data_IF_362446121453
#
_entry.id   IF_362446121453
#
_cell.length_a   1.000
_cell.length_b   1.000
_cell.length_c   1.000
_cell.angle_alpha   90.00
_cell.angle_beta   90.00
_cell.angle_gamma   90.00
#
_symmetry.space_group_name_H-M   'P 1'
#
loop_
_entity.id
_entity.type
_entity.pdbx_description
1 polymer ?
#
# COMPACT_ATOMS: atom_id res chain seq x y z
N UNK A 1 13.68 -6.34 -34.12
CA UNK A 1 13.92 -4.96 -33.73
C UNK A 1 12.44 -4.37 -34.35
N UNK A 2 11.87 -4.24 -33.05
CA UNK A 2 10.52 -3.28 -33.48
C UNK A 2 11.01 -1.57 -32.83
N UNK A 3 10.88 -0.71 -33.87
CA UNK A 3 11.21 0.46 -33.90
C UNK A 3 9.87 0.78 -33.12
N UNK A 4 9.69 1.59 -32.10
CA UNK A 4 8.91 2.66 -31.62
C UNK A 4 7.34 2.81 -32.79
N UNK A 5 7.38 3.56 -34.36
CA UNK A 5 6.76 3.97 -34.83
C UNK A 5 5.44 2.61 -35.71
N UNK A 6 6.53 1.51 -35.30
CA UNK A 6 5.62 0.22 -35.53
C UNK A 6 4.97 -0.45 -34.35
N UNK A 7 5.15 0.19 -33.32
CA UNK A 7 3.93 -0.08 -31.72
C UNK A 7 2.76 1.13 -31.81
N UNK A 8 2.77 1.97 -32.51
CA UNK A 8 1.86 3.19 -32.65
C UNK A 8 0.84 2.52 -33.40
N UNK A 9 -0.23 2.66 -33.09
CA UNK A 9 -1.51 2.41 -34.09
C UNK A 9 -1.87 3.70 -34.71
N UNK A 10 -1.75 3.39 -36.08
CA UNK A 10 -2.56 4.57 -37.04
C UNK A 10 -3.83 5.73 -36.28
N UNK A 11 -3.73 6.67 -36.65
CA UNK A 11 -4.79 7.60 -35.97
C UNK A 11 -6.10 7.02 -36.77
N UNK A 12 -7.18 6.74 -35.58
CA UNK A 12 -8.32 6.07 -35.77
C UNK A 12 -8.46 4.55 -36.20
N UNK A 13 -7.56 3.94 -35.78
CA UNK A 13 -7.26 2.29 -35.74
C UNK A 13 -7.30 2.03 -34.28
N UNK A 14 -8.01 0.61 -34.24
CA UNK A 14 -7.49 -0.54 -33.16
C UNK A 14 -6.61 -0.80 -33.05
N UNK A 15 -6.02 -0.83 -32.01
CA UNK A 15 -4.03 -1.73 -32.18
C UNK A 15 -4.23 -2.92 -32.33
N UNK A 16 -3.22 -3.25 -33.35
CA UNK A 16 -3.32 -4.84 -33.12
C UNK A 16 -3.12 -5.57 -31.86
N UNK A 17 -3.42 -6.80 -32.06
CA UNK A 17 -3.19 -7.94 -31.21
C UNK A 17 -1.49 -7.84 -30.36
N UNK A 18 -0.48 -7.82 -31.06
CA UNK A 18 0.74 -7.75 -30.84
C UNK A 18 0.92 -6.58 -30.18
N UNK A 19 0.72 -4.94 -30.63
CA UNK A 19 1.05 -4.07 -29.77
C UNK A 19 0.09 -4.07 -28.77
N UNK A 20 -1.11 -4.32 -28.19
CA UNK A 20 -1.60 -4.31 -26.96
C UNK A 20 -0.95 -5.43 -25.97
N UNK A 21 -0.71 -7.22 -26.54
CA UNK A 21 0.93 -7.85 -26.15
C UNK A 21 2.07 -6.96 -25.55
N UNK A 22 2.17 -6.43 -26.10
CA UNK A 22 3.56 -5.84 -25.75
C UNK A 22 3.36 -4.34 -24.84
N UNK A 23 2.05 -3.80 -24.98
CA UNK A 23 1.50 -2.77 -23.99
C UNK A 23 1.51 -3.67 -22.58
N UNK A 24 0.37 -4.66 -22.36
CA UNK A 24 -0.15 -5.50 -21.52
C UNK A 24 1.36 -6.05 -20.53
N UNK A 25 2.05 -6.35 -21.49
CA UNK A 25 3.50 -6.92 -20.71
C UNK A 25 3.83 -5.78 -20.25
N UNK A 26 4.08 -4.54 -20.57
CA UNK A 26 5.02 -4.11 -19.73
C UNK A 26 4.13 -3.18 -18.59
N UNK A 27 2.88 -3.14 -19.14
CA UNK A 27 2.49 -3.06 -17.71
C UNK A 27 2.22 -3.99 -16.48
N UNK A 28 2.17 -5.44 -16.63
CA UNK A 28 2.82 -6.36 -15.79
C UNK A 28 3.88 -6.16 -15.41
N UNK A 29 4.81 -5.63 -15.89
CA UNK A 29 6.75 -5.92 -15.61
C UNK A 29 6.43 -4.25 -14.92
N UNK A 30 5.76 -3.17 -14.67
CA UNK A 30 5.21 -1.89 -14.18
C UNK A 30 4.78 -2.27 -12.81
N UNK A 31 4.20 -3.16 -12.52
CA UNK A 31 2.71 -3.83 -11.57
C UNK A 31 3.90 -4.41 -10.83
N UNK A 32 4.66 -5.56 -11.16
CA UNK A 32 5.94 -6.09 -10.25
C UNK A 32 6.95 -5.40 -10.09
N UNK A 33 7.59 -4.32 -10.57
CA UNK A 33 8.55 -3.67 -9.97
C UNK A 33 7.66 -2.89 -8.84
N UNK A 34 6.34 -2.09 -8.92
CA UNK A 34 6.03 -1.47 -7.71
C UNK A 34 5.53 -2.22 -6.86
N UNK A 35 5.21 -2.97 -7.02
CA UNK A 35 4.75 -4.01 -5.80
C UNK A 35 6.02 -4.64 -5.10
N UNK A 36 7.43 -4.94 -5.82
CA UNK A 36 8.65 -4.85 -4.74
C UNK A 36 9.50 -3.91 -4.02
N UNK A 37 9.54 -2.46 -4.86
CA UNK A 37 10.10 -1.55 -4.35
C UNK A 37 9.44 -0.74 -3.76
N UNK A 38 8.46 -0.77 -3.41
CA UNK A 38 7.09 -0.07 -2.55
C UNK A 38 7.56 -1.01 -1.19
N UNK A 39 8.04 -2.25 -1.15
CA UNK A 39 7.79 -2.16 0.76
C UNK A 39 9.63 -2.36 1.27
N UNK A 40 10.28 -2.02 -0.04
CA UNK A 40 11.40 -2.74 0.42
C UNK A 40 12.73 -1.18 0.27
N UNK A 41 12.75 -0.50 -0.57
CA UNK A 41 13.45 0.74 -0.49
C UNK A 41 13.42 1.54 0.65
N UNK A 42 12.36 1.63 1.78
CA UNK A 42 12.49 2.63 2.73
C UNK A 42 12.78 1.66 4.04
N UNK A 43 12.57 0.22 3.92
CA UNK A 43 13.33 -0.51 4.89
C UNK A 43 14.41 -1.06 4.90
N UNK A 44 15.06 -1.33 3.42
CA UNK A 44 16.57 -1.31 3.69
C UNK A 44 17.42 -0.22 3.89
N UNK A 45 16.57 1.46 3.35
CA UNK A 45 17.57 2.62 3.92
C UNK A 45 17.51 2.74 4.82
N UNK A 46 16.39 2.62 5.92
CA UNK A 46 16.08 2.70 7.46
C UNK A 46 17.21 1.65 8.01
N UNK A 47 17.22 0.48 7.88
CA UNK A 47 18.01 -0.66 8.19
C UNK A 47 19.75 -0.38 8.45
N UNK A 48 20.21 0.69 7.50
CA UNK A 48 21.37 1.57 7.82
C UNK A 48 21.86 1.82 8.93
N UNK A 49 20.76 2.52 9.45
CA UNK A 49 20.96 3.52 10.87
C UNK A 49 20.82 2.29 11.82
N UNK A 50 21.75 2.29 13.12
CA UNK A 50 21.09 1.80 13.94
C UNK A 50 20.34 2.08 14.94
N UNK A 51 20.34 3.13 14.97
CA UNK A 51 19.25 3.97 16.12
C UNK A 51 18.02 4.36 15.84
N UNK A 52 16.93 4.24 16.74
CA UNK A 52 15.64 4.46 16.18
C UNK A 52 15.30 5.93 15.29
N UNK A 53 16.07 6.78 16.48
CA UNK A 53 15.57 8.39 16.24
C UNK A 53 16.53 8.53 14.85
N UNK A 54 17.27 7.85 14.38
CA UNK A 54 17.89 8.18 12.93
C UNK A 54 17.22 7.54 12.03
N UNK A 55 16.64 6.39 12.24
CA UNK A 55 15.41 5.81 11.41
C UNK A 55 14.39 7.11 11.35
N UNK A 56 13.97 7.43 11.92
CA UNK A 56 12.29 8.30 12.12
C UNK A 56 13.18 9.73 11.15
N UNK A 57 14.14 10.07 11.29
CA UNK A 57 14.67 11.16 10.58
C UNK A 57 14.67 10.94 8.79
N UNK A 58 15.77 9.47 8.95
CA UNK A 58 15.41 9.01 7.34
C UNK A 58 14.20 8.91 6.65
N UNK A 59 13.06 8.41 7.50
CA UNK A 59 11.75 8.44 7.00
C UNK A 59 11.53 9.64 6.60
N UNK A 60 11.21 10.68 7.45
CA UNK A 60 10.85 12.23 7.47
C UNK A 60 11.26 12.39 6.06
N UNK A 61 12.83 12.44 6.29
CA UNK A 61 13.21 12.77 4.72
C UNK A 61 12.87 11.91 3.21
N UNK A 62 12.91 10.69 3.66
CA UNK A 62 12.27 9.93 2.54
C UNK A 62 10.81 10.01 1.89
N UNK A 63 9.67 10.36 2.73
CA UNK A 63 8.13 10.89 2.30
C UNK A 63 8.66 12.28 2.35
N UNK A 64 9.42 13.37 2.42
CA UNK A 64 9.30 14.69 1.58
C UNK A 64 10.04 14.45 0.65
N UNK A 65 11.09 13.89 0.10
CA UNK A 65 11.95 13.95 -0.99
C UNK A 65 10.73 12.69 -2.15
N UNK A 66 9.85 12.00 -1.84
CA UNK A 66 9.21 10.88 -2.01
C UNK A 66 7.77 12.18 -2.42
N UNK A 67 7.13 12.72 -1.80
CA UNK A 67 6.18 13.94 -2.25
C UNK A 67 6.34 14.87 -3.24
N UNK A 68 8.08 15.71 -2.97
CA UNK A 68 8.48 16.72 -3.94
C UNK A 68 8.47 15.86 -5.45
N UNK A 69 9.19 14.45 -5.05
CA UNK A 69 9.37 13.48 -6.46
C UNK A 69 7.68 13.69 -7.62
N UNK A 70 6.65 13.03 -6.44
CA UNK A 70 5.89 13.14 -6.87
C UNK A 70 5.00 14.19 -7.76
N UNK A 71 5.34 15.39 -7.56
CA UNK A 71 5.07 16.79 -8.06
C UNK A 71 5.50 17.31 -9.04
N UNK A 72 6.94 16.65 -8.81
CA UNK A 72 7.41 16.77 -10.63
C UNK A 72 7.42 15.77 -11.43
N UNK A 73 7.22 14.99 -11.04
CA UNK A 73 6.87 13.21 -11.93
C UNK A 73 5.55 13.88 -12.67
N UNK A 74 4.16 14.71 -11.79
CA UNK A 74 3.22 14.62 -12.03
C UNK A 74 2.99 16.06 -12.89
N UNK A 75 4.11 16.67 -13.07
CA UNK A 75 4.02 18.06 -13.55
C UNK A 75 4.92 17.97 -14.91
N UNK A 76 6.31 18.15 -14.58
CA UNK A 76 7.22 18.24 -15.69
C UNK A 76 7.06 16.98 -16.82
N UNK A 77 7.12 15.81 -15.89
CA UNK A 77 7.51 14.21 -16.98
C UNK A 77 5.77 14.27 -17.54
N UNK A 78 4.69 14.66 -17.00
CA UNK A 78 2.92 14.20 -17.86
C UNK A 78 3.36 15.09 -19.01
N UNK A 79 4.24 16.50 -18.77
CA UNK A 79 4.09 17.62 -20.00
C UNK A 79 5.01 17.47 -20.70
N UNK A 80 6.13 16.62 -20.27
CA UNK A 80 7.25 15.95 -21.56
C UNK A 80 6.51 15.29 -22.43
N UNK A 81 5.42 14.12 -21.47
CA UNK A 81 4.84 12.96 -22.58
C UNK A 81 3.65 13.61 -23.16
N UNK A 82 3.02 14.72 -22.49
CA UNK A 82 1.85 14.94 -23.55
C UNK A 82 2.29 16.10 -24.50
N UNK A 83 2.92 17.09 -24.25
CA UNK A 83 3.11 18.19 -25.01
C UNK A 83 4.79 17.93 -26.23
N UNK A 84 5.26 16.94 -25.74
CA UNK A 84 6.76 16.76 -26.70
C UNK A 84 6.63 15.69 -27.18
N UNK A 85 6.20 14.73 -26.44
CA UNK A 85 5.69 13.19 -26.89
C UNK A 85 6.05 12.00 -26.11
N UNK A 86 5.93 11.25 -26.56
CA UNK A 86 5.80 9.82 -25.39
C UNK A 86 6.88 9.28 -25.16
N UNK A 87 7.87 9.15 -26.73
CA UNK A 87 9.58 8.67 -26.46
C UNK A 87 10.07 9.15 -25.62
N UNK A 88 10.44 10.41 -25.45
CA UNK A 88 10.74 11.30 -24.75
C UNK A 88 10.88 11.25 -23.35
N UNK A 89 9.20 11.28 -23.24
CA UNK A 89 8.83 10.94 -21.68
C UNK A 89 9.49 10.24 -21.09
N UNK A 90 9.13 8.24 -21.90
CA UNK A 90 9.28 7.46 -20.98
C UNK A 90 11.18 6.98 -21.25
N UNK A 91 11.56 7.63 -22.17
CA UNK A 91 13.22 7.76 -21.96
C UNK A 91 13.73 8.34 -21.00
N UNK A 92 13.06 9.85 -20.84
CA UNK A 92 13.79 10.52 -19.45
C UNK A 92 13.87 9.29 -18.02
N UNK A 93 12.37 8.85 -17.64
CA UNK A 93 11.96 7.93 -16.63
C UNK A 93 12.81 6.78 -16.86
N UNK A 94 13.35 6.07 -18.03
CA UNK A 94 14.27 4.86 -18.07
C UNK A 94 15.59 5.41 -17.75
N UNK A 95 16.17 6.54 -18.25
CA UNK A 95 16.93 7.54 -17.49
C UNK A 95 17.79 7.50 -16.45
N UNK A 96 16.49 7.81 -15.70
CA UNK A 96 16.54 8.20 -14.12
C UNK A 96 16.82 7.32 -13.00
N UNK A 97 15.74 6.18 -13.88
CA UNK A 97 15.86 4.98 -13.23
C UNK A 97 17.36 4.13 -13.53
N UNK A 98 17.57 4.35 -14.65
CA UNK A 98 19.81 3.83 -14.52
C UNK A 98 20.43 4.69 -13.97
N UNK A 99 20.29 5.59 -13.84
CA UNK A 99 20.83 6.88 -13.19
C UNK A 99 20.77 5.90 -11.49
N UNK A 100 19.85 5.74 -11.14
CA UNK A 100 19.42 5.87 -9.35
C UNK A 100 19.91 4.26 -9.02
N UNK A 101 19.69 3.22 -10.23
CA UNK A 101 20.41 1.98 -10.20
C UNK A 101 21.79 1.97 -10.03
N UNK A 102 22.64 2.86 -11.28
CA UNK A 102 23.74 3.34 -11.04
C UNK A 102 24.31 3.52 -9.66
N UNK A 103 23.57 4.30 -8.91
CA UNK A 103 24.01 4.98 -7.84
C UNK A 103 23.56 3.97 -6.54
N UNK A 104 22.81 3.12 -6.69
CA UNK A 104 22.43 2.20 -5.32
C UNK A 104 23.55 1.19 -5.71
N UNK A 105 24.29 0.89 -6.77
CA UNK A 105 25.05 -0.41 -7.27
C UNK A 105 26.38 0.04 -6.61
N UNK A 106 26.76 1.35 -6.97
CA UNK A 106 27.76 2.30 -6.65
C UNK A 106 27.95 1.92 -5.23
N UNK A 107 27.04 2.68 -4.53
CA UNK A 107 26.47 2.26 -2.71
C UNK A 107 26.89 0.71 -2.11
N UNK A 108 27.27 -0.11 -2.60
CA UNK A 108 26.56 -1.61 -2.37
C UNK A 108 28.06 -2.06 -1.06
N UNK A 109 29.53 -1.29 -1.45
CA UNK A 109 30.36 -1.26 -0.35
C UNK A 109 30.14 -0.50 0.77
N UNK A 110 29.22 0.29 1.05
CA UNK A 110 29.13 1.12 1.93
C UNK A 110 27.31 0.39 3.21
N UNK A 111 26.96 -0.83 2.50
CA UNK A 111 25.57 -1.17 2.84
C UNK A 111 26.10 -1.90 4.04
N UNK A 112 25.08 -1.60 5.09
CA UNK A 112 25.16 -2.60 6.14
C UNK A 112 24.15 -4.19 5.93
N UNK A 113 25.26 -4.91 5.52
CA UNK A 113 24.30 -6.16 5.02
C UNK A 113 23.06 -6.63 6.37
N UNK A 114 21.90 -6.43 6.73
CA UNK A 114 21.18 -7.08 7.72
C UNK A 114 21.38 -8.40 7.44
N UNK A 115 20.89 -9.33 8.54
CA UNK A 115 20.97 -11.16 8.42
C UNK A 115 19.55 -11.58 8.01
N UNK A 116 19.17 -12.00 7.11
CA UNK A 116 17.59 -12.49 6.70
C UNK A 116 17.22 -13.03 7.81
N UNK A 117 16.00 -12.82 8.60
CA UNK A 117 15.27 -13.16 9.49
C UNK A 117 14.10 -14.36 9.69
N UNK A 118 14.34 -14.75 7.98
CA UNK A 118 13.23 -15.63 7.89
C UNK A 118 12.29 -15.40 7.20
N UNK A 119 11.46 -16.45 6.63
CA UNK A 119 9.94 -15.81 6.08
C UNK A 119 9.04 -16.09 7.15
N UNK A 120 8.09 -14.48 7.38
CA UNK A 120 7.21 -14.70 8.17
C UNK A 120 5.85 -16.10 7.64
N UNK A 121 5.67 -15.35 6.67
CA UNK A 121 4.91 -16.44 5.66
C UNK A 121 4.74 -17.89 5.95
N UNK A 122 6.07 -18.36 6.13
CA UNK A 122 6.35 -19.87 6.69
C UNK A 122 6.06 -20.07 7.72
N UNK A 123 6.37 -19.03 8.54
CA UNK A 123 5.87 -19.11 10.23
C UNK A 123 4.87 -19.37 10.36
N UNK A 124 3.60 -18.78 10.00
CA UNK A 124 2.32 -18.80 9.84
C UNK A 124 1.64 -20.14 8.92
N UNK A 125 2.18 -20.62 7.76
CA UNK A 125 2.05 -21.73 7.15
C UNK A 125 2.18 -22.90 7.90
N UNK A 126 3.40 -22.71 9.00
CA UNK A 126 3.54 -23.47 9.98
C UNK A 126 2.62 -23.52 11.13
N UNK A 127 2.21 -22.69 11.77
CA UNK A 127 1.40 -22.68 12.41
C UNK A 127 -0.14 -23.22 12.19
N UNK A 128 -0.35 -22.90 10.72
CA UNK A 128 -1.81 -23.94 10.31
C UNK A 128 -1.32 -25.15 9.85
N UNK A 129 -0.37 -25.76 9.70
CA UNK A 129 -0.27 -27.13 9.23
C UNK A 129 -0.11 -27.38 10.50
N UNK A 130 0.68 -27.12 11.76
CA UNK A 130 0.71 -27.75 12.95
C UNK A 130 -0.29 -27.76 13.34
N UNK A 131 -1.43 -27.15 13.66
CA UNK A 131 -3.03 -26.76 13.86
C UNK A 131 -3.68 -27.95 13.19
N UNK A 132 -3.92 -28.01 11.41
CA UNK A 132 -4.57 -29.34 11.43
C UNK A 132 -3.74 -30.35 11.78
N UNK A 133 -2.65 -31.05 12.20
CA UNK A 133 -1.99 -32.35 12.26
C UNK A 133 -2.42 -32.59 13.98
N UNK A 134 -2.51 -31.69 14.63
CA UNK A 134 -2.81 -31.68 16.14
C UNK A 134 -4.38 -31.48 15.74
N UNK A 135 -4.86 -31.33 15.26
CA UNK A 135 -6.12 -31.24 15.35
C UNK A 135 -7.64 -32.48 16.01
N UNK A 136 -6.77 -33.67 16.05
CA UNK A 136 -7.43 -34.60 16.88
C UNK A 136 -6.83 -34.22 18.15
N UNK A 137 -6.27 -33.94 18.55
CA UNK A 137 -5.73 -33.61 19.85
C UNK A 137 -6.59 -33.07 20.77
N UNK A 138 -7.18 -33.46 22.16
CA UNK A 138 -7.91 -32.67 23.02
C UNK A 138 -7.23 -31.66 23.57
N UNK A 139 -7.75 -30.16 23.33
CA UNK A 139 -7.17 -29.08 24.51
C UNK A 139 -7.85 -29.44 25.41
N UNK A 140 -7.36 -29.78 26.42
CA UNK A 140 -8.12 -30.33 27.81
C UNK A 140 -7.71 -29.15 28.63
N UNK A 141 -9.05 -28.56 29.24
CA UNK A 141 -8.62 -27.14 29.85
C UNK A 141 -8.06 -26.80 30.85
N UNK A 142 -7.61 -25.35 31.49
CA UNK A 142 -6.31 -25.21 32.27
C UNK A 142 -6.43 -25.47 33.45
N UNK A 143 -7.63 -26.04 33.88
CA UNK A 143 -8.53 -26.24 35.39
C UNK A 143 -7.73 -27.91 35.82
N UNK A 144 -7.46 -28.82 34.84
CA UNK A 144 -6.74 -29.63 35.02
C UNK A 144 -5.29 -30.51 35.11
N UNK A 145 -4.67 -28.97 34.71
CA UNK A 145 -2.99 -29.85 34.51
C UNK A 145 -2.04 -29.26 35.84
N UNK A 146 -1.80 -30.70 36.33
CA UNK A 146 -0.81 -31.15 36.57
C UNK A 146 0.76 -31.81 36.39
N UNK A 147 0.52 -32.04 35.02
CA UNK A 147 1.43 -32.58 34.98
C UNK A 147 1.94 -33.16 32.94
N UNK A 148 1.10 -32.77 32.18
CA UNK A 148 1.37 -32.67 31.00
C UNK A 148 0.82 -31.93 29.52
N UNK A 149 0.70 -31.00 30.14
CA UNK A 149 0.65 -30.14 28.42
C UNK A 149 0.81 -28.64 28.28
N UNK A 150 2.84 -28.51 28.86
CA UNK A 150 3.45 -27.71 28.78
C UNK A 150 3.21 -26.88 27.02
N UNK A 151 2.85 -26.03 26.80
CA UNK A 151 2.85 -25.11 25.27
C UNK A 151 4.65 -24.94 25.49
N UNK A 152 4.98 -24.46 23.86
CA UNK A 152 6.44 -24.46 23.39
C UNK A 152 6.38 -22.93 23.48
N UNK A 153 7.64 -22.28 24.15
CA UNK A 153 7.79 -21.08 24.06
C UNK A 153 9.35 -20.72 23.40
N UNK A 154 9.52 -19.48 22.97
CA UNK A 154 10.69 -19.80 22.39
C UNK A 154 11.93 -19.19 23.16
N UNK A 155 12.98 -20.11 23.77
CA UNK A 155 14.29 -19.44 24.22
C UNK A 155 14.84 -17.91 24.02
N UNK A 156 14.22 -16.95 24.37
CA UNK A 156 14.73 -15.69 24.36
C UNK A 156 15.41 -15.56 25.61
N UNK A 157 16.88 -14.77 24.94
CA UNK A 157 17.65 -14.46 26.38
C UNK A 157 16.96 -12.86 27.24
N UNK A 158 15.60 -13.15 27.04
CA UNK A 158 15.13 -11.54 27.19
C UNK A 158 13.89 -12.08 28.22
N UNK A 159 13.30 -13.26 28.03
CA UNK A 159 12.27 -13.29 28.70
C UNK A 159 12.23 -13.79 29.99
N UNK A 160 12.98 -12.95 30.99
CA UNK A 160 12.35 -12.94 32.86
C UNK A 160 10.97 -12.15 33.34
N UNK A 161 9.90 -12.56 32.20
CA UNK A 161 8.49 -12.14 32.54
C UNK A 161 7.49 -13.87 32.64
N UNK A 162 6.81 -13.79 33.65
CA UNK A 162 6.14 -15.12 34.05
C UNK A 162 5.16 -15.27 32.99
N UNK A 163 5.68 -17.18 31.97
CA UNK A 163 4.49 -17.53 31.19
C UNK A 163 3.44 -17.35 31.12
N UNK A 164 2.90 -16.29 30.12
CA UNK A 164 1.79 -15.89 30.27
C UNK A 164 1.01 -17.39 29.53
N UNK A 165 0.02 -18.17 29.76
CA UNK A 165 -1.30 -18.97 28.78
C UNK A 165 -1.61 -17.99 27.62
N UNK A 166 -1.09 -19.24 26.75
CA UNK A 166 -1.78 -18.70 25.20
C UNK A 166 -3.41 -17.82 25.08
N UNK A 167 -3.59 -16.83 24.46
CA UNK A 167 -4.99 -16.48 24.47
C UNK A 167 -6.11 -16.84 24.46
N UNK A 168 -7.34 -16.68 24.36
CA UNK A 168 -8.37 -17.88 24.22
C UNK A 168 -8.98 -17.77 23.01
N UNK A 169 -8.90 -16.51 22.41
CA UNK A 169 -9.32 -16.08 20.91
C UNK A 169 -8.72 -17.34 19.89
N UNK A 170 -9.47 -17.76 19.25
CA UNK A 170 -8.94 -18.88 18.38
C UNK A 170 -8.36 -20.03 18.88
N UNK A 171 -8.94 -20.47 20.05
CA UNK A 171 -8.26 -21.19 20.69
C UNK A 171 -7.86 -22.86 20.30
N UNK A 172 -8.50 -22.89 19.01
CA UNK A 172 -7.91 -23.72 18.01
C UNK A 172 -6.22 -24.07 17.53
N UNK A 173 -5.95 -23.01 17.23
CA UNK A 173 -4.55 -22.48 16.82
C UNK A 173 -3.56 -22.37 18.19
N UNK A 174 -3.92 -22.80 19.53
CA UNK A 174 -3.25 -23.35 20.41
C UNK A 174 -2.54 -24.42 20.09
N UNK A 175 -3.47 -25.44 19.83
CA UNK A 175 -3.15 -26.55 18.80
C UNK A 175 -1.59 -26.74 18.40
N UNK A 176 -1.35 -25.73 17.50
CA UNK A 176 0.06 -25.83 17.28
C UNK A 176 1.60 -25.96 18.22
N UNK A 177 0.87 -24.91 19.03
CA UNK A 177 2.45 -24.51 20.01
C UNK A 177 2.26 -25.87 21.16
N UNK A 178 1.33 -27.12 21.58
CA UNK A 178 1.37 -28.34 22.42
C UNK A 178 2.25 -29.10 22.42
N UNK A 179 3.00 -29.15 23.38
CA UNK A 179 4.30 -30.30 23.09
C UNK A 179 3.72 -31.61 22.82
N UNK A 180 3.94 -32.16 22.35
CA UNK A 180 4.11 -34.13 21.91
C UNK A 180 5.07 -34.51 21.90
N UNK A 181 5.00 -35.89 22.06
CA UNK A 181 6.37 -36.78 22.25
C UNK A 181 7.31 -36.62 21.02
N UNK A 182 8.52 -36.18 20.93
CA UNK A 182 8.80 -36.32 19.89
C UNK A 182 9.17 -34.87 18.81
N UNK A 183 8.41 -34.29 19.45
CA UNK A 183 8.83 -33.00 18.35
C UNK A 183 9.56 -31.91 19.34
N UNK A 184 10.11 -32.54 20.42
CA UNK A 184 11.39 -31.42 20.95
C UNK A 184 12.39 -32.45 20.89
N UNK A 185 14.01 -32.10 20.85
CA UNK A 185 15.43 -32.44 20.68
C UNK A 185 15.87 -32.49 21.66
N UNK A 186 16.45 -33.46 22.22
CA UNK A 186 17.35 -33.22 23.55
C UNK A 186 18.30 -32.16 24.02
N UNK A 187 18.41 -31.44 23.09
CA UNK A 187 18.87 -29.99 23.14
C UNK A 187 17.68 -28.71 23.61
N UNK A 188 16.74 -29.34 23.56
CA UNK A 188 15.41 -28.75 23.83
C UNK A 188 15.03 -27.75 22.37
N UNK A 189 15.99 -28.00 21.25
CA UNK A 189 15.29 -27.32 19.80
C UNK A 189 14.25 -28.10 19.47
N UNK A 190 13.40 -27.44 18.06
CA UNK A 190 12.06 -28.07 17.71
C UNK A 190 12.63 -28.85 16.87
N UNK A 191 12.67 -30.52 16.76
CA UNK A 191 12.56 -31.61 15.99
C UNK A 191 11.69 -31.80 14.51
N UNK A 192 10.82 -30.88 14.77
CA UNK A 192 9.68 -31.13 13.59
C UNK A 192 8.96 -29.52 13.82
N UNK A 193 9.51 -28.48 12.80
CA UNK A 193 9.32 -27.01 12.80
C UNK A 193 7.95 -27.02 12.09
N UNK A 194 7.40 -27.90 11.36
CA UNK A 194 5.89 -28.23 10.70
C UNK A 194 4.91 -28.57 11.45
N UNK A 195 5.12 -29.41 12.95
CA UNK A 195 4.32 -30.27 13.84
C UNK A 195 4.31 -29.39 15.03
N UNK A 196 5.23 -28.74 15.39
CA UNK A 196 5.55 -27.69 16.42
C UNK A 196 5.64 -26.29 16.53
N UNK A 197 5.01 -25.53 17.15
CA UNK A 197 5.23 -23.86 16.94
C UNK A 197 5.32 -23.26 17.85
N UNK A 198 6.07 -22.33 18.12
CA UNK A 198 6.44 -21.18 19.13
C UNK A 198 4.92 -20.63 19.69
N UNK A 199 4.52 -20.63 21.11
CA UNK A 199 3.67 -19.74 20.97
C UNK A 199 3.20 -17.81 20.24
N UNK A 200 4.12 -17.59 20.85
CA UNK A 200 4.35 -16.34 19.81
C UNK A 200 3.63 -16.30 18.56
N UNK A 201 4.60 -17.10 17.79
CA UNK A 201 3.86 -17.72 16.42
C UNK A 201 2.68 -17.76 16.36
N UNK A 202 1.61 -18.36 17.44
CA UNK A 202 0.58 -18.73 17.24
C UNK A 202 -0.08 -16.81 17.53
N UNK A 203 -0.17 -16.43 18.66
CA UNK A 203 -0.28 -15.17 18.88
C UNK A 203 0.05 -13.98 17.59
N UNK A 204 0.78 -14.12 17.37
CA UNK A 204 1.31 -13.29 16.05
C UNK A 204 0.34 -13.88 14.77
N UNK A 205 -0.07 -14.94 14.20
CA UNK A 205 -0.80 -15.64 13.25
C UNK A 205 -2.59 -14.90 13.73
N UNK A 206 -3.35 -15.40 15.20
CA UNK A 206 -4.22 -14.44 16.03
C UNK A 206 -4.75 -13.34 15.79
N UNK A 207 -3.14 -12.26 15.90
CA UNK A 207 -3.18 -11.08 15.68
C UNK A 207 -3.68 -10.71 13.99
N UNK A 208 -3.14 -11.36 13.58
CA UNK A 208 -3.44 -10.74 12.00
C UNK A 208 -5.09 -11.46 11.59
N UNK A 209 -5.55 -12.42 11.97
CA UNK A 209 -6.48 -12.80 11.46
C UNK A 209 -7.73 -11.89 12.31
N UNK A 210 -7.58 -11.52 13.78
CA UNK A 210 -8.13 -10.19 13.97
C UNK A 210 -7.62 -9.19 13.33
N UNK A 211 -6.96 -9.12 12.82
CA UNK A 211 -6.96 -7.35 11.96
C UNK A 211 -7.75 -7.60 10.31
N UNK A 212 -7.83 -8.60 10.10
CA UNK A 212 -8.32 -9.55 9.26
C UNK A 212 -9.51 -8.67 8.48
N UNK A 213 -10.31 -8.02 9.22
CA UNK A 213 -11.65 -7.48 9.26
C UNK A 213 -11.11 -6.00 8.94
N UNK A 214 -10.63 -5.42 9.98
CA UNK A 214 -10.07 -4.07 9.42
C UNK A 214 -9.16 -3.81 8.46
N UNK A 215 -8.45 -4.85 7.71
CA UNK A 215 -7.56 -4.95 6.13
C UNK A 215 -8.88 -4.80 5.43
N UNK A 216 -9.88 -5.56 5.46
CA UNK A 216 -10.64 -6.08 4.48
C UNK A 216 -11.54 -4.43 4.12
N UNK A 217 -11.81 -3.42 5.63
CA UNK A 217 -12.36 -2.10 5.82
C UNK A 217 -11.84 -1.05 4.55
N UNK A 218 -10.34 -1.12 4.87
CA UNK A 218 -9.39 -0.78 3.17
C UNK A 218 -9.53 -0.96 1.89
N UNK A 219 -10.56 -1.89 1.46
CA UNK A 219 -11.00 -2.07 0.22
C UNK A 219 -11.77 -1.03 -0.24
N UNK A 220 -12.50 -0.74 0.75
CA UNK A 220 -13.63 0.21 0.55
C UNK A 220 -13.23 1.64 0.32
N UNK A 221 -12.13 2.32 1.18
CA UNK A 221 -11.41 3.23 0.79
C UNK A 221 -10.56 3.18 -0.71
N UNK A 222 -9.74 2.08 -0.70
CA UNK A 222 -8.88 1.98 -1.78
C UNK A 222 -9.61 1.39 -3.32
N UNK A 223 -10.78 1.50 -3.44
CA UNK A 223 -11.58 1.61 -4.59
C UNK A 223 -12.05 2.95 -4.81
N UNK A 224 -12.55 3.80 -4.03
CA UNK A 224 -13.08 4.69 -4.65
C UNK A 224 -12.16 5.69 -5.11
N UNK A 225 -10.57 6.19 -4.36
CA UNK A 225 -9.68 6.49 -4.82
C UNK A 225 -9.36 6.03 -6.16
N UNK A 226 -8.98 5.00 -5.79
CA UNK A 226 -8.37 4.48 -7.42
C UNK A 226 -9.61 5.20 -8.48
N UNK A 227 -11.02 4.80 -8.50
CA UNK A 227 -11.71 5.12 -9.33
C UNK A 227 -11.45 7.31 -9.58
N UNK A 228 -11.64 7.47 -8.29
CA UNK A 228 -11.21 9.02 -8.45
C UNK A 228 -10.21 9.64 -9.11
N UNK A 229 -8.68 9.00 -8.99
CA UNK A 229 -7.47 9.19 -9.72
C UNK A 229 -8.30 9.08 -11.31
N UNK A 230 -8.78 7.85 -11.85
CA UNK A 230 -8.67 7.94 -13.43
C UNK A 230 -10.10 9.15 -13.80
N UNK A 231 -10.78 8.99 -13.02
CA UNK A 231 -11.77 10.10 -13.29
C UNK A 231 -11.60 11.73 -13.47
N UNK A 232 -10.52 12.02 -12.76
CA UNK A 232 -10.27 13.36 -12.66
C UNK A 232 -9.51 13.72 -13.56
N UNK A 233 -8.62 12.51 -14.55
CA UNK A 233 -7.77 12.73 -15.35
C UNK A 233 -8.44 12.48 -16.78
N UNK A 234 -9.89 11.79 -17.08
CA UNK A 234 -11.08 12.00 -17.89
C UNK A 234 -11.93 13.37 -17.87
N UNK A 235 -12.21 14.02 -16.65
CA UNK A 235 -12.79 15.10 -16.37
C UNK A 235 -11.54 16.34 -16.86
N UNK A 236 -10.52 16.63 -16.24
CA UNK A 236 -9.41 17.23 -16.58
C UNK A 236 -9.84 17.36 -19.14
N UNK A 237 -9.42 16.20 -19.53
CA UNK A 237 -9.66 16.00 -20.97
C UNK A 237 -10.54 16.59 -21.45
N UNK A 238 -11.94 16.66 -20.80
CA UNK A 238 -12.86 17.53 -21.47
C UNK A 238 -13.24 19.14 -20.82
N UNK A 239 -12.14 19.71 -19.70
CA UNK A 239 -12.04 21.28 -19.41
C UNK A 239 -11.32 21.95 -19.42
N UNK A 240 -11.68 22.99 -19.62
CA UNK A 240 -10.83 24.35 -20.65
C UNK A 240 -9.80 24.06 -19.40
N UNK A 241 -7.99 23.63 -20.01
CA UNK A 241 -6.97 23.85 -19.08
C UNK A 241 -5.82 24.95 -19.44
N UNK A 242 -6.51 25.68 -20.36
CA UNK A 242 -5.21 26.72 -20.41
C UNK A 242 -5.29 28.04 -19.08
N UNK A 243 -3.81 28.16 -18.99
CA UNK A 243 -3.64 28.73 -18.26
C UNK A 243 -2.86 30.30 -19.20
N UNK A 244 -3.44 31.53 -19.20
CA UNK A 244 -3.92 32.22 -20.33
C UNK A 244 -3.07 31.79 -21.55
N UNK A 245 -2.73 32.67 -22.60
CA UNK A 245 -2.80 31.93 -23.90
C UNK A 245 -1.46 31.48 -24.71
N UNK A 246 -1.17 31.00 -23.88
CA UNK A 246 0.31 30.25 -24.49
C UNK A 246 0.36 28.68 -23.81
N UNK A 247 -0.47 28.49 -22.56
CA UNK A 247 -0.20 27.75 -21.23
C UNK A 247 -1.49 26.53 -21.50
N UNK A 248 -1.46 25.10 -21.67
CA UNK A 248 -2.62 24.64 -21.54
C UNK A 248 -1.36 23.22 -20.67
N UNK A 249 -2.06 23.32 -19.51
CA UNK A 249 -1.88 22.12 -18.49
C UNK A 249 -2.37 20.68 -18.86
N UNK A 250 -1.54 20.09 -19.25
CA UNK A 250 -1.89 18.46 -19.52
C UNK A 250 -2.64 17.69 -18.50
N UNK A 251 -3.84 17.00 -19.25
CA UNK A 251 -5.17 16.03 -17.99
C UNK A 251 -4.35 15.53 -17.16
N UNK A 252 -3.17 15.00 -17.32
CA UNK A 252 -3.06 13.91 -16.32
C UNK A 252 -2.11 14.91 -15.35
N UNK A 253 -1.84 16.07 -15.38
CA UNK A 253 -1.15 16.72 -14.51
C UNK A 253 -2.20 17.28 -13.24
N UNK A 254 -3.16 16.71 -13.48
CA UNK A 254 -4.30 17.42 -12.39
C UNK A 254 -4.40 16.34 -10.98
N UNK A 255 -3.62 15.41 -11.19
CA UNK A 255 -3.46 14.89 -9.96
C UNK A 255 -2.43 15.41 -8.58
N UNK A 256 -1.89 16.43 -9.69
CA UNK A 256 -0.90 17.40 -8.27
C UNK A 256 -1.89 18.37 -7.27
N UNK A 257 -3.21 18.36 -7.70
CA UNK A 257 -3.62 18.77 -6.88
C UNK A 257 -4.46 17.87 -5.79
N UNK A 258 -4.60 16.92 -5.96
CA UNK A 258 -4.53 16.10 -4.97
C UNK A 258 -3.85 15.79 -4.15
N UNK A 259 -2.75 15.15 -4.55
CA UNK A 259 -1.05 15.29 -3.73
C UNK A 259 -1.13 16.42 -2.89
N UNK A 260 -0.89 17.85 -3.65
CA UNK A 260 -0.86 19.18 -2.70
C UNK A 260 -2.40 19.02 -2.18
N UNK A 261 -3.48 19.18 -2.27
CA UNK A 261 -4.53 18.73 -1.38
C UNK A 261 -4.63 17.99 0.19
N UNK A 262 -4.17 16.50 -0.46
CA UNK A 262 -3.59 15.85 0.47
C UNK A 262 -2.95 15.68 1.32
N UNK A 263 -1.88 16.71 0.98
CA UNK A 263 -0.32 17.40 2.16
C UNK A 263 -1.21 18.12 3.19
N UNK A 264 -1.95 19.07 2.13
CA UNK A 264 -2.52 20.44 3.46
C UNK A 264 -3.48 19.34 4.06
N UNK A 265 -4.29 18.32 3.76
CA UNK A 265 -5.27 17.76 4.76
C UNK A 265 -4.36 17.21 6.13
N UNK A 266 -3.46 16.44 5.44
CA UNK A 266 -3.04 15.57 6.88
C UNK A 266 -2.25 16.68 7.72
N UNK A 267 -1.90 18.14 6.79
CA UNK A 267 -1.27 19.00 8.14
C UNK A 267 -2.27 19.60 9.10
N UNK A 268 -3.51 19.90 8.40
CA UNK A 268 -4.74 20.19 9.24
C UNK A 268 -5.31 18.84 10.47
N UNK A 269 -5.39 17.97 9.79
CA UNK A 269 -5.90 16.50 10.16
C UNK A 269 -4.95 16.72 11.43
N UNK A 270 -3.65 16.33 11.77
CA UNK A 270 -2.53 16.57 12.21
C UNK A 270 -2.85 17.54 13.47
N UNK A 271 -2.90 18.62 13.10
CA UNK A 271 -2.90 19.77 14.06
C UNK A 271 -4.40 20.44 14.88
N UNK A 272 -5.33 19.84 14.31
CA UNK A 272 -6.57 20.19 14.41
C UNK A 272 -7.29 19.52 15.10
N UNK A 273 -7.34 18.04 14.71
CA UNK A 273 -8.38 16.76 15.09
C UNK A 273 -7.77 16.12 16.30
N UNK A 274 -6.93 15.89 16.62
CA UNK A 274 -6.43 15.84 17.82
C UNK A 274 -7.17 16.44 19.26
N UNK A 275 -6.68 17.87 18.92
CA UNK A 275 -7.36 19.12 19.51
C UNK A 275 -9.10 19.64 19.50
N UNK A 276 -9.66 18.90 18.71
CA UNK A 276 -11.02 18.72 18.25
C UNK A 276 -11.87 18.01 18.82
N UNK A 277 -10.77 16.79 18.74
CA UNK A 277 -11.31 15.24 19.53
C UNK A 277 -11.02 15.67 20.72
N UNK A 278 -10.25 15.85 21.52
CA UNK A 278 -9.63 15.92 22.71
C UNK A 278 -11.18 16.78 23.47
N UNK A 279 -11.41 17.73 22.73
CA UNK A 279 -12.48 18.93 23.71
C UNK A 279 -13.92 18.17 23.34
N UNK A 280 -14.20 17.68 22.01
CA UNK A 280 -15.49 17.14 22.26
C UNK A 280 -15.62 15.72 22.94
N UNK A 281 -14.59 14.68 23.23
CA UNK A 281 -15.08 13.48 23.94
C UNK A 281 -14.31 13.34 25.29
N UNK A 282 -13.07 14.43 25.52
CA UNK A 282 -12.65 14.45 27.16
C UNK A 282 -11.35 13.06 26.52
N UNK A 283 -11.14 12.63 25.92
CA UNK A 283 -10.06 11.22 25.47
C UNK A 283 -9.65 11.50 24.26
N UNK A 284 -8.25 10.85 24.29
CA UNK A 284 -7.44 10.95 23.27
C UNK A 284 -7.72 10.20 21.61
N UNK A 285 -7.59 10.81 20.94
CA UNK A 285 -8.04 9.74 19.29
C UNK A 285 -6.98 8.37 19.58
N UNK A 286 -8.13 7.41 19.53
CA UNK A 286 -7.20 6.52 19.03
C UNK A 286 -6.98 5.67 17.67
N UNK A 287 -6.36 5.31 17.36
CA UNK A 287 -5.47 5.17 16.00
C UNK A 287 -6.99 3.99 15.36
N UNK A 288 -8.17 3.64 16.22
CA UNK A 288 -9.05 2.94 15.26
C UNK A 288 -10.21 4.11 15.14
N UNK A 289 -10.47 4.72 15.83
CA UNK A 289 -10.93 5.92 15.67
C UNK A 289 -10.50 6.48 14.22
N UNK A 290 -9.56 6.61 14.37
CA UNK A 290 -8.93 7.77 13.39
C UNK A 290 -9.36 6.84 12.05
N UNK A 291 -9.00 5.62 11.82
CA UNK A 291 -9.50 4.76 10.53
C UNK A 291 -10.92 5.23 10.30
N UNK A 292 -11.77 5.26 11.44
CA UNK A 292 -13.67 5.23 11.35
C UNK A 292 -13.94 6.87 10.85
N UNK A 293 -13.01 7.88 11.17
CA UNK A 293 -13.14 8.88 10.85
C UNK A 293 -12.89 9.39 9.26
N UNK A 294 -11.83 8.36 8.72
CA UNK A 294 -11.47 8.23 7.46
C UNK A 294 -12.36 7.90 6.59
N UNK A 295 -12.92 6.74 6.84
CA UNK A 295 -13.76 6.38 6.19
C UNK A 295 -15.19 7.05 6.28
N UNK A 296 -15.71 7.76 7.11
CA UNK A 296 -16.70 8.59 7.03
C UNK A 296 -16.29 9.56 6.21
N UNK A 297 -15.18 10.68 6.49
CA UNK A 297 -14.75 11.64 4.91
C UNK A 297 -14.53 10.77 4.10
N UNK A 298 -14.02 9.60 3.58
CA UNK A 298 -14.11 9.20 2.33
C UNK A 298 -15.80 8.84 1.65
N UNK A 299 -16.45 8.49 1.96
CA UNK A 299 -17.98 8.52 1.78
C UNK A 299 -18.60 10.39 1.69
N UNK A 300 -18.20 10.90 2.44
CA UNK A 300 -18.43 12.59 2.19
C UNK A 300 -18.11 12.87 0.98
N UNK A 301 -16.92 12.63 1.09
CA UNK A 301 -15.94 12.94 -0.70
C UNK A 301 -16.69 12.41 -1.74
N UNK A 302 -16.98 11.17 -1.60
CA UNK A 302 -17.84 10.24 -3.04
C UNK A 302 -18.81 10.67 -2.96
N UNK A 303 -19.78 11.29 -2.17
CA UNK A 303 -21.14 11.63 -2.33
C UNK A 303 -20.80 13.16 -3.02
N UNK A 304 -19.72 13.84 -2.48
CA UNK A 304 -19.65 15.76 -3.47
C UNK A 304 -18.88 14.97 -4.47
N UNK A 305 -18.17 14.11 -5.28
CA UNK A 305 -17.53 13.51 -6.30
C UNK A 305 -19.08 13.48 -7.40
N UNK A 306 -19.90 12.76 -6.74
CA UNK A 306 -21.23 12.31 -7.41
C UNK A 306 -22.08 13.53 -7.62
N UNK A 307 -21.86 14.35 -7.02
CA UNK A 307 -23.03 15.93 -7.02
C UNK A 307 -22.00 16.28 -8.16
N UNK A 308 -21.04 16.31 -8.27
CA UNK A 308 -20.50 17.53 -9.07
C UNK A 308 -20.34 16.53 -10.89
N UNK A 309 -20.42 15.12 -10.59
CA UNK A 309 -20.61 14.65 -11.56
C UNK A 309 -22.21 14.86 -11.84
N UNK A 310 -22.44 14.91 -11.68
CA UNK A 310 -24.27 15.19 -11.86
C UNK A 310 -24.85 16.29 -11.95
N UNK A 311 -24.28 17.25 -11.40
CA UNK A 311 -24.22 18.54 -12.30
C UNK A 311 -23.45 18.76 -13.51
N UNK A 312 -22.19 18.24 -13.54
CA UNK A 312 -21.95 18.23 -15.38
C UNK A 312 -22.32 17.90 -16.37
N UNK A 313 -22.67 16.19 -16.04
CA UNK A 313 -23.69 15.34 -17.02
C UNK A 313 -25.13 16.35 -17.25
N UNK A 314 -25.68 17.33 -16.28
CA UNK A 314 -26.77 18.12 -16.30
C UNK A 314 -26.70 19.18 -17.15
N UNK A 315 -25.37 19.79 -17.09
CA UNK A 315 -25.13 20.72 -18.03
C UNK A 315 -25.18 20.55 -19.52
N UNK A 316 -24.37 18.98 -19.64
CA UNK A 316 -24.37 18.48 -21.09
C UNK A 316 -25.15 18.03 -21.94
N UNK A 317 -26.89 17.83 -20.86
CA UNK A 317 -27.66 17.47 -21.37
C UNK A 317 -28.65 19.12 -21.69
N UNK A 318 -28.18 19.97 -20.84
CA UNK A 318 -29.06 21.15 -21.21
C UNK A 318 -28.29 21.93 -22.11
N UNK A 319 -27.45 21.45 -23.00
CA UNK A 319 -26.55 22.28 -23.82
C UNK A 319 -26.63 21.80 -25.16
N UNK A 320 -27.55 20.23 -24.98
CA UNK A 320 -27.83 19.67 -26.18
C UNK A 320 -26.21 18.80 -26.28
N UNK A 321 -24.92 18.84 -25.75
CA UNK A 321 -24.04 18.71 -26.78
C UNK A 321 -23.63 17.08 -26.70
N UNK A 322 -24.60 16.24 -26.29
CA UNK A 322 -24.85 14.93 -26.46
C UNK A 322 -24.66 14.78 -27.96
N UNK A 323 -24.35 15.36 -29.36
CA UNK A 323 -24.75 14.62 -30.35
C UNK A 323 -23.71 15.39 -31.05
N UNK A 324 -22.81 16.36 -30.40
CA UNK A 324 -21.66 17.16 -31.03
C UNK A 324 -20.02 16.47 -30.95
N UNK A 325 -20.08 15.76 -31.87
CA UNK A 325 -18.95 14.25 -31.85
C UNK A 325 -16.91 14.96 -31.75
N UNK A 326 -17.16 15.57 -30.98
CA UNK A 326 -15.69 16.43 -30.75
C UNK A 326 -15.41 17.19 -29.88
N UNK A 327 -14.80 16.87 -28.80
CA UNK A 327 -13.66 17.69 -27.61
C UNK A 327 -14.48 18.99 -27.03
N UNK A 328 -15.92 18.72 -26.68
CA UNK A 328 -16.69 19.83 -26.54
C UNK A 328 -16.46 20.13 -24.67
N UNK A 329 -15.77 21.14 -24.84
CA UNK A 329 -15.17 21.56 -23.30
C UNK A 329 -16.56 22.11 -23.05
N UNK A 330 -16.80 21.46 -21.24
CA UNK A 330 -17.62 21.57 -21.13
C UNK A 330 -17.67 23.14 -19.61
N UNK A 331 -18.53 23.60 -20.28
CA UNK A 331 -18.53 24.99 -19.31
C UNK A 331 -19.23 24.74 -17.60
N UNK A 332 -18.50 24.86 -16.65
CA UNK A 332 -18.53 24.26 -15.54
C UNK A 332 -18.33 25.63 -14.30
N UNK A 333 -18.19 26.60 -14.90
CA UNK A 333 -18.43 27.57 -14.40
C UNK A 333 -19.96 28.22 -14.91
N UNK A 334 -20.85 27.62 -14.39
CA UNK A 334 -22.58 28.10 -14.21
C UNK A 334 -23.18 27.97 -12.92
#
# INVERSE_FOLDING_TARGET
>A
MATLRSLRPSEGETPSRLQLGVLYSALMLVSIELGGTCFTIAIVGADQFPKAKDQGVFFNWYFFTLYVANIISFTAIVYVQDSIGWCLGFGLCVGTNAVGLAIFLAGKRYYRCVKPKGSPFISLARVLVATIRKWKLVLVSPETQSNQSSYYHAKTEVSKLPSSAPSQSFRFLNRAALNTKGDIRPDSSIAKPWRLCTVEQVEDLKTLLRLFPLWSSGIFISVPIGIQMSLTVLQALTMDCHIGPHFQIPAGSFLVFTFVSTAIAIYVADRFLPSMWRRLTGCSLTPLQGIGIGHVLNIMGMAGFSLVESRRLHVVQSHHLEDQTGSTVVPMSA
#
